data_IF_160109222137
#
_entry.id   IF_160109222137
#
_cell.length_a   1.000
_cell.length_b   1.000
_cell.length_c   1.000
_cell.angle_alpha   90.00
_cell.angle_beta   90.00
_cell.angle_gamma   90.00
#
_symmetry.space_group_name_H-M   'P 1'
#
loop_
_entity.id
_entity.type
_entity.pdbx_description
1 polymer ?
#
# COMPACT_ATOMS: atom_id res chain seq x y z
N UNK A 1 17.12 0.99 14.41
CA UNK A 1 17.91 0.05 14.90
C UNK A 1 18.71 -0.93 14.48
N UNK A 2 19.47 -1.22 13.33
CA UNK A 2 19.54 -2.76 12.93
C UNK A 2 20.52 -3.36 14.01
N UNK A 3 20.05 -4.39 14.08
CA UNK A 3 20.59 -5.64 14.35
C UNK A 3 20.85 -7.11 13.68
N UNK A 4 21.83 -7.46 13.20
CA UNK A 4 22.58 -8.41 11.98
C UNK A 4 23.13 -9.11 13.19
N UNK A 5 22.43 -10.87 13.28
CA UNK A 5 23.22 -11.83 14.02
C UNK A 5 23.61 -12.91 13.14
N UNK A 6 24.33 -13.26 12.91
CA UNK A 6 25.06 -14.25 12.74
C UNK A 6 24.87 -15.28 11.51
N UNK A 7 25.45 -15.35 10.15
CA UNK A 7 26.75 -16.82 10.13
C UNK A 7 25.89 -18.35 9.95
N UNK A 8 25.33 -18.06 9.00
CA UNK A 8 25.74 -19.88 8.38
C UNK A 8 26.35 -19.99 7.52
N UNK A 9 27.40 -20.96 7.55
CA UNK A 9 28.18 -21.42 6.52
C UNK A 9 27.91 -22.44 5.52
N UNK A 10 28.20 -22.16 4.53
CA UNK A 10 28.19 -22.90 3.31
C UNK A 10 27.71 -24.42 3.59
N UNK A 11 28.29 -25.02 4.49
CA UNK A 11 28.06 -26.21 4.55
C UNK A 11 26.53 -26.85 5.13
N UNK A 12 26.45 -25.31 5.75
CA UNK A 12 24.64 -25.77 6.46
C UNK A 12 23.69 -26.29 5.47
N UNK A 13 23.66 -25.17 4.53
CA UNK A 13 22.68 -25.60 3.10
C UNK A 13 23.04 -26.21 2.85
N UNK A 14 24.26 -27.29 2.60
CA UNK A 14 24.50 -28.30 1.29
C UNK A 14 23.81 -29.42 2.27
N UNK A 15 23.52 -29.34 3.88
CA UNK A 15 23.32 -30.93 4.43
C UNK A 15 21.65 -30.61 4.60
N UNK A 16 21.35 -29.86 4.56
CA UNK A 16 19.65 -29.54 4.54
C UNK A 16 18.96 -29.69 2.94
N UNK A 17 19.73 -29.02 1.98
CA UNK A 17 19.42 -29.33 0.45
C UNK A 17 19.81 -31.31 0.65
N UNK A 18 20.81 -31.77 1.14
CA UNK A 18 20.96 -33.81 0.94
C UNK A 18 19.59 -34.35 1.58
N UNK A 19 19.26 -33.46 2.36
CA UNK A 19 18.62 -34.26 3.46
C UNK A 19 16.29 -34.19 2.59
N UNK A 20 17.18 -32.64 1.79
CA UNK A 20 15.66 -32.65 0.58
C UNK A 20 15.11 -33.65 -0.65
N UNK A 21 16.74 -34.48 -0.96
CA UNK A 21 16.41 -34.96 -2.22
C UNK A 21 16.94 -36.29 -1.59
N UNK A 22 17.06 -36.74 -0.51
CA UNK A 22 16.37 -38.33 0.04
C UNK A 22 15.22 -38.51 -0.36
N UNK A 23 14.29 -37.68 0.23
CA UNK A 23 13.08 -37.90 1.00
C UNK A 23 12.07 -37.97 -0.43
N UNK A 24 12.65 -37.77 -1.78
CA UNK A 24 11.84 -37.71 -2.99
C UNK A 24 11.41 -39.23 -3.67
N UNK A 25 10.12 -39.18 -3.85
CA UNK A 25 9.77 -40.94 -4.63
C UNK A 25 10.22 -40.43 -6.28
N UNK A 26 11.38 -41.53 -6.63
CA UNK A 26 11.72 -41.70 -7.93
C UNK A 26 10.18 -42.12 -8.79
N UNK A 27 9.87 -41.25 -9.66
CA UNK A 27 8.27 -42.12 -11.01
C UNK A 27 9.68 -42.39 -12.24
N UNK A 28 9.32 -43.54 -12.16
CA UNK A 28 9.90 -43.92 -13.39
C UNK A 28 8.27 -44.40 -14.76
N UNK A 29 8.95 -44.13 -15.74
CA UNK A 29 8.64 -44.53 -17.25
C UNK A 29 7.91 -43.90 -17.82
N UNK A 30 8.38 -43.09 -19.12
CA UNK A 30 7.99 -43.19 -20.03
C UNK A 30 7.93 -44.00 -20.91
N UNK A 31 7.10 -44.55 -22.08
CA UNK A 31 6.48 -43.19 -23.30
C UNK A 31 5.11 -43.20 -23.31
N UNK A 32 4.63 -42.25 -24.56
CA UNK A 32 3.94 -41.79 -25.92
C UNK A 32 2.55 -40.95 -26.26
N UNK A 33 3.19 -39.89 -26.59
CA UNK A 33 1.92 -39.14 -27.40
C UNK A 33 1.24 -39.80 -28.05
N UNK A 34 -0.25 -38.98 -27.84
CA UNK A 34 -1.07 -38.55 -29.29
C UNK A 34 -1.62 -37.13 -29.45
N UNK A 35 -1.60 -36.49 -30.48
CA UNK A 35 -1.86 -35.62 -31.60
C UNK A 35 -3.09 -34.74 -30.64
N UNK A 36 -2.79 -33.06 -30.40
CA UNK A 36 -3.80 -32.01 -30.72
C UNK A 36 -5.03 -32.75 -30.46
N UNK A 37 -5.84 -31.85 -29.45
CA UNK A 37 -7.34 -30.88 -29.79
C UNK A 37 -6.99 -29.66 -28.98
N UNK A 38 -7.68 -29.03 -29.67
CA UNK A 38 -7.94 -27.23 -29.46
C UNK A 38 -9.21 -27.35 -28.56
N UNK A 39 -9.05 -27.07 -27.12
CA UNK A 39 -9.94 -26.53 -26.30
C UNK A 39 -9.70 -25.40 -25.72
N UNK A 40 -9.70 -24.17 -26.25
CA UNK A 40 -9.98 -23.05 -25.55
C UNK A 40 -11.14 -22.75 -24.21
N UNK A 41 -10.20 -23.20 -23.17
CA UNK A 41 -11.25 -23.22 -21.88
C UNK A 41 -10.72 -21.66 -21.14
N UNK A 42 -11.43 -20.34 -22.19
CA UNK A 42 -11.50 -19.19 -21.00
C UNK A 42 -11.53 -19.64 -19.57
N UNK A 43 -10.82 -19.59 -18.85
CA UNK A 43 -11.41 -19.77 -17.37
C UNK A 43 -11.81 -18.18 -17.37
N UNK A 44 -13.28 -18.15 -17.25
CA UNK A 44 -14.20 -16.89 -16.73
C UNK A 44 -13.67 -17.02 -15.33
N UNK A 45 -12.64 -16.28 -15.10
CA UNK A 45 -12.45 -15.85 -13.20
C UNK A 45 -13.85 -14.68 -13.06
N UNK A 46 -14.78 -15.59 -13.06
CA UNK A 46 -16.01 -14.91 -12.05
C UNK A 46 -15.91 -15.32 -10.55
N UNK A 47 -14.58 -14.37 -10.26
CA UNK A 47 -14.43 -13.99 -8.53
C UNK A 47 -16.03 -14.05 -8.17
N UNK A 48 -17.04 -14.65 -8.34
CA UNK A 48 -17.74 -14.93 -6.86
C UNK A 48 -16.77 -14.22 -5.75
N UNK A 49 -17.51 -13.42 -5.54
CA UNK A 49 -17.07 -13.14 -3.92
C UNK A 49 -17.99 -13.55 -3.15
N UNK A 50 -17.94 -14.74 -2.55
CA UNK A 50 -18.47 -15.14 -1.51
C UNK A 50 -17.61 -14.67 -0.79
N UNK A 51 -18.10 -13.74 -0.44
CA UNK A 51 -17.85 -12.93 1.41
C UNK A 51 -18.24 -14.32 2.30
N UNK A 52 -17.03 -15.23 2.41
CA UNK A 52 -17.21 -15.70 3.77
C UNK A 52 -17.40 -14.96 5.02
N UNK A 53 -18.72 -14.22 5.36
CA UNK A 53 -19.04 -13.52 6.22
C UNK A 53 -18.63 -14.45 7.74
N UNK A 54 -17.48 -13.84 7.55
CA UNK A 54 -16.99 -14.45 9.57
C UNK A 54 -17.94 -13.44 10.27
N UNK A 55 -19.09 -14.13 10.99
CA UNK A 55 -19.95 -14.05 11.96
C UNK A 55 -19.54 -13.56 13.07
N UNK A 56 -19.24 -12.21 13.17
CA UNK A 56 -18.49 -11.26 14.31
C UNK A 56 -19.75 -11.46 15.00
N UNK A 57 -19.05 -12.06 16.19
CA UNK A 57 -19.76 -11.89 17.59
C UNK A 57 -20.41 -10.45 17.35
N UNK A 58 -22.05 -10.36 18.26
CA UNK A 58 -22.09 -9.14 18.01
C UNK A 58 -21.49 -8.06 19.40
N UNK A 59 -20.94 -8.67 20.32
CA UNK A 59 -19.97 -8.30 21.04
C UNK A 59 -18.74 -7.63 20.50
N UNK A 60 -18.23 -8.48 19.45
CA UNK A 60 -17.13 -7.81 18.84
C UNK A 60 -17.33 -6.71 17.64
N UNK A 61 -18.40 -6.84 17.53
CA UNK A 61 -18.62 -5.47 16.45
C UNK A 61 -19.52 -4.49 17.36
N UNK A 62 -19.85 -4.46 18.43
CA UNK A 62 -19.95 -3.26 19.33
C UNK A 62 -18.93 -2.40 19.91
N UNK A 63 -17.82 -3.50 20.28
CA UNK A 63 -16.06 -2.73 20.62
C UNK A 63 -15.88 -1.86 19.34
N UNK A 64 -15.86 -2.65 18.16
CA UNK A 64 -15.78 -2.24 16.86
C UNK A 64 -15.76 -0.83 16.35
N UNK A 65 -17.06 -0.96 17.17
CA UNK A 65 -17.93 0.57 16.91
C UNK A 65 -17.11 1.36 17.59
N UNK A 66 -17.33 1.29 19.18
CA UNK A 66 -16.70 1.89 19.80
C UNK A 66 -15.19 2.34 19.81
N UNK A 67 -14.83 1.89 19.61
CA UNK A 67 -13.01 1.62 19.36
C UNK A 67 -13.05 2.93 18.03
N UNK A 68 -14.29 2.67 16.96
CA UNK A 68 -14.19 3.94 15.86
C UNK A 68 -14.76 5.15 16.55
N UNK A 69 -15.56 5.16 17.55
CA UNK A 69 -16.36 6.35 17.88
C UNK A 69 -14.83 7.17 18.54
N UNK A 70 -14.00 6.29 19.19
CA UNK A 70 -12.95 6.89 19.98
C UNK A 70 -12.02 7.82 19.13
N UNK A 71 -11.91 6.90 17.68
CA UNK A 71 -10.76 7.47 17.13
C UNK A 71 -12.06 8.76 15.96
N UNK A 72 -12.79 8.86 15.97
CA UNK A 72 -13.33 10.06 15.29
C UNK A 72 -13.43 11.51 16.33
N UNK A 73 -13.25 10.93 17.72
CA UNK A 73 -13.19 11.91 18.55
C UNK A 73 -11.95 12.61 18.58
N UNK A 74 -10.32 12.04 17.85
CA UNK A 74 -9.50 12.52 17.97
C UNK A 74 -9.47 12.85 16.67
N UNK A 75 -10.42 13.61 15.69
CA UNK A 75 -10.27 13.64 14.26
C UNK A 75 -9.76 15.35 14.44
N UNK A 76 -10.55 15.78 15.08
CA UNK A 76 -10.33 17.22 15.44
C UNK A 76 -9.03 17.76 15.64
N UNK A 77 -8.19 16.61 16.88
CA UNK A 77 -7.05 17.01 17.24
C UNK A 77 -6.00 16.23 16.17
N UNK A 78 -5.87 15.85 15.35
CA UNK A 78 -5.00 15.32 14.02
C UNK A 78 -5.35 16.35 12.90
N UNK A 79 -6.44 16.92 12.91
CA UNK A 79 -6.66 18.31 11.94
C UNK A 79 -5.72 19.80 12.79
N UNK A 80 -5.69 19.71 14.10
CA UNK A 80 -4.65 20.84 15.01
C UNK A 80 -3.14 20.30 14.45
N UNK A 81 -2.99 19.04 14.31
CA UNK A 81 -1.66 18.74 14.20
C UNK A 81 -1.35 18.87 13.03
N UNK A 82 -1.85 18.77 12.20
CA UNK A 82 -1.80 18.92 10.71
C UNK A 82 -2.22 20.83 10.41
N UNK A 83 -2.65 21.22 10.78
CA UNK A 83 -2.49 22.18 10.81
C UNK A 83 -1.41 23.25 11.13
N UNK A 84 -0.69 22.83 12.31
CA UNK A 84 1.06 22.90 12.83
C UNK A 84 2.06 22.86 12.09
N UNK A 85 1.75 22.01 10.54
CA UNK A 85 2.60 21.62 10.05
C UNK A 85 3.64 20.50 10.15
N UNK A 86 3.09 19.35 10.96
CA UNK A 86 3.02 18.11 11.57
C UNK A 86 2.35 17.23 11.14
N UNK A 87 3.09 15.97 10.19
CA UNK A 87 2.71 14.82 9.80
C UNK A 87 1.90 13.79 10.82
N UNK A 88 1.13 13.25 10.43
CA UNK A 88 0.65 11.92 10.94
C UNK A 88 1.04 10.79 10.42
N UNK A 89 1.15 9.54 11.16
CA UNK A 89 1.80 8.39 11.05
C UNK A 89 0.89 7.57 12.12
N UNK A 90 0.01 6.73 11.58
CA UNK A 90 -1.03 5.57 12.47
C UNK A 90 -0.41 4.67 12.39
N UNK A 91 -0.05 3.47 12.99
CA UNK A 91 0.22 2.60 13.38
C UNK A 91 -0.78 1.64 14.35
N UNK A 92 -0.44 0.50 14.36
CA UNK A 92 -1.75 -0.36 15.02
C UNK A 92 -1.84 -2.21 14.58
N UNK A 93 -2.69 -2.58 14.79
CA UNK A 93 -3.14 -3.60 14.34
C UNK A 93 -4.72 -3.54 13.76
N UNK A 94 -4.24 -4.68 12.35
CA UNK A 94 -5.51 -4.20 11.76
C UNK A 94 -5.43 -3.13 10.18
N UNK A 95 -6.43 -3.50 10.05
CA UNK A 95 -6.96 -2.19 8.63
C UNK A 95 -7.18 -1.01 9.38
N UNK A 96 -6.51 0.15 8.93
CA UNK A 96 -6.70 1.65 9.36
C UNK A 96 -7.91 2.43 8.04
N UNK A 97 -8.08 1.53 7.09
CA UNK A 97 -8.49 2.09 5.82
C UNK A 97 -10.10 3.00 6.10
N UNK A 98 -10.42 2.27 7.01
CA UNK A 98 -12.11 2.36 7.81
C UNK A 98 -11.68 4.18 8.37
N UNK A 99 -10.93 4.05 9.32
CA UNK A 99 -10.99 5.31 9.85
C UNK A 99 -10.21 6.33 8.89
N UNK A 100 -9.42 5.85 8.32
CA UNK A 100 -8.48 7.61 7.60
C UNK A 100 -9.83 7.65 6.50
N UNK A 101 -10.54 6.88 6.20
CA UNK A 101 -11.42 6.87 5.34
C UNK A 101 -12.33 7.95 6.16
N UNK A 102 -12.99 7.75 6.82
CA UNK A 102 -13.66 8.22 7.95
C UNK A 102 -13.21 9.74 8.12
N UNK A 103 -12.23 10.29 8.35
CA UNK A 103 -11.63 11.06 8.61
C UNK A 103 -11.21 12.10 7.15
N UNK A 104 -11.19 11.43 6.45
CA UNK A 104 -10.88 12.23 4.65
C UNK A 104 -12.62 12.77 4.72
N UNK A 105 -13.29 11.87 4.89
CA UNK A 105 -15.22 12.44 4.58
C UNK A 105 -15.27 13.43 5.59
N UNK A 106 -15.47 13.40 6.88
CA UNK A 106 -15.75 14.04 7.59
C UNK A 106 -15.23 15.31 7.90
N UNK A 107 -13.63 15.51 7.73
CA UNK A 107 -12.70 16.45 7.52
C UNK A 107 -11.92 17.10 6.30
N UNK A 108 -11.78 15.94 5.49
CA UNK A 108 -11.10 17.09 4.14
C UNK A 108 -11.85 16.96 3.18
N UNK A 109 -13.04 16.97 3.09
CA UNK A 109 -14.20 16.77 2.16
C UNK A 109 -13.69 18.38 1.45
N UNK A 110 -13.73 19.53 1.94
CA UNK A 110 -13.68 20.68 1.48
C UNK A 110 -12.08 21.22 1.13
N UNK A 111 -11.07 20.19 1.44
CA UNK A 111 -9.46 20.31 0.96
C UNK A 111 -9.34 19.66 -0.19
N UNK A 112 -8.68 19.66 -0.82
CA UNK A 112 -8.07 18.97 -1.70
C UNK A 112 -7.14 18.03 -1.01
N UNK A 113 -7.26 16.86 -0.98
CA UNK A 113 -6.98 15.48 -1.05
C UNK A 113 -6.78 14.38 -1.91
N UNK A 114 -5.40 14.31 -1.91
CA UNK A 114 -5.06 13.09 -2.63
C UNK A 114 -4.44 11.01 -1.54
N UNK A 115 -5.41 10.38 -2.29
CA UNK A 115 -5.53 8.85 -1.49
C UNK A 115 -4.59 8.41 -1.93
N UNK A 116 -3.52 7.88 -1.47
CA UNK A 116 -2.52 6.26 -2.24
C UNK A 116 -2.41 4.93 -1.59
N UNK A 117 -2.77 4.06 -2.20
CA UNK A 117 -3.39 2.89 -1.96
C UNK A 117 -1.77 2.10 -1.93
N UNK A 118 -1.03 2.67 -1.03
CA UNK A 118 0.58 2.00 -0.93
C UNK A 118 0.84 0.14 -1.16
N UNK A 119 -0.51 -0.25 -0.69
CA UNK A 119 -0.49 -1.84 -1.06
C UNK A 119 -0.48 -2.48 -2.55
N UNK A 120 -0.79 -1.23 -3.01
CA UNK A 120 -0.98 -2.15 -4.37
C UNK A 120 0.76 -2.06 -5.40
N UNK A 121 0.88 -3.44 -5.79
CA UNK A 121 2.05 -3.69 -6.48
C UNK A 121 2.66 -3.02 -8.13
N UNK A 122 1.42 -2.35 -8.12
CA UNK A 122 1.87 -1.47 -9.59
C UNK A 122 2.10 -0.08 -9.08
N UNK A 123 1.99 0.33 -8.48
CA UNK A 123 2.09 1.65 -7.71
C UNK A 123 3.73 2.51 -8.06
N UNK A 124 3.61 3.47 -8.32
CA UNK A 124 5.44 3.58 -8.44
C UNK A 124 5.43 5.07 -8.01
N UNK A 125 6.42 5.22 -7.17
CA UNK A 125 6.63 7.17 -6.86
C UNK A 125 6.32 8.49 -8.20
N UNK A 126 6.59 7.83 -9.53
CA UNK A 126 6.49 8.67 -10.13
C UNK A 126 4.65 8.76 -10.58
N UNK A 127 4.29 7.51 -10.70
CA UNK A 127 2.55 8.03 -10.96
C UNK A 127 1.71 8.93 -9.76
N UNK A 128 2.30 8.59 -8.62
CA UNK A 128 2.05 9.85 -7.16
C UNK A 128 2.24 11.12 -7.36
N UNK A 129 3.56 10.99 -7.97
CA UNK A 129 4.03 12.60 -8.63
C UNK A 129 3.19 13.25 -9.47
N UNK A 130 2.78 12.48 -10.70
CA UNK A 130 2.12 12.64 -11.92
C UNK A 130 0.67 12.70 -11.45
N UNK A 131 -0.10 11.88 -10.72
CA UNK A 131 -1.22 12.08 -9.92
C UNK A 131 -1.44 13.82 -9.28
N UNK A 132 -0.54 14.07 -8.41
CA UNK A 132 -0.11 15.50 -8.17
C UNK A 132 -0.45 16.64 -9.17
N UNK A 133 0.60 16.89 -9.75
CA UNK A 133 0.61 17.19 -10.56
C UNK A 133 -0.21 17.47 -11.82
N UNK A 134 -0.94 16.38 -12.10
CA UNK A 134 -2.05 16.34 -13.49
C UNK A 134 -3.39 16.48 -12.26
N UNK A 135 -4.15 15.78 -11.53
CA UNK A 135 -5.40 15.90 -10.98
C UNK A 135 -5.48 16.92 -10.11
N UNK A 136 -4.19 17.78 -9.32
CA UNK A 136 -4.57 18.31 -8.43
C UNK A 136 -3.78 20.25 -9.18
N UNK A 137 -3.08 20.47 -9.65
CA UNK A 137 -2.32 21.34 -10.48
C UNK A 137 -2.93 21.76 -11.47
N UNK A 138 -3.64 20.56 -12.28
CA UNK A 138 -4.17 21.15 -13.52
C UNK A 138 -2.82 20.82 -14.86
N UNK A 139 -1.87 21.17 -14.50
CA UNK A 139 -0.53 20.89 -15.47
C UNK A 139 -0.39 20.04 -16.50
N UNK A 140 -0.32 19.95 -17.59
CA UNK A 140 -0.21 19.22 -18.17
C UNK A 140 1.27 19.10 -18.82
N UNK A 141 2.06 19.18 -17.59
CA UNK A 141 3.60 18.60 -18.30
C UNK A 141 4.29 18.08 -16.68
N UNK A 142 4.77 17.35 -16.63
CA UNK A 142 5.60 16.07 -15.93
C UNK A 142 6.73 16.74 -16.00
N UNK A 143 7.61 17.46 -14.96
CA UNK A 143 8.89 17.41 -15.33
C UNK A 143 9.81 16.14 -14.76
N UNK A 144 10.67 16.09 -15.84
CA UNK A 144 11.20 13.96 -15.51
C UNK A 144 12.19 14.04 -13.55
N UNK A 145 12.51 15.23 -14.06
CA UNK A 145 13.23 15.20 -12.36
C UNK A 145 12.26 15.69 -11.43
N UNK A 146 12.96 14.80 -10.31
CA UNK A 146 12.32 15.13 -9.15
C UNK A 146 12.33 16.52 -8.47
N UNK A 147 13.38 16.47 -8.37
CA UNK A 147 13.59 18.30 -7.49
C UNK A 147 13.24 19.33 -8.39
N UNK A 148 12.73 19.31 -9.74
CA UNK A 148 12.15 20.32 -10.78
C UNK A 148 10.70 20.11 -10.31
N UNK A 149 9.91 18.99 -10.11
CA UNK A 149 8.58 19.01 -10.08
C UNK A 149 8.40 19.03 -8.33
N UNK A 150 9.48 19.04 -7.61
CA UNK A 150 9.07 19.62 -5.97
C UNK A 150 9.09 21.25 -6.37
N UNK A 151 9.84 21.76 -6.60
CA UNK A 151 9.81 23.36 -6.93
C UNK A 151 8.61 23.60 -7.73
N UNK A 152 7.97 23.16 -8.67
CA UNK A 152 6.70 23.29 -9.84
C UNK A 152 5.45 23.24 -8.57
N UNK A 153 5.60 22.12 -7.54
CA UNK A 153 4.46 21.64 -6.29
C UNK A 153 4.75 23.31 -5.76
N UNK A 154 5.80 23.14 -4.74
CA UNK A 154 5.90 24.39 -3.90
C UNK A 154 5.61 26.16 -4.54
N UNK A 155 6.13 26.16 -5.62
CA UNK A 155 5.48 27.39 -6.82
C UNK A 155 3.96 27.27 -6.84
N UNK A 156 3.53 26.03 -7.13
CA UNK A 156 1.84 26.57 -7.48
C UNK A 156 1.09 26.59 -6.24
N UNK A 157 1.82 25.63 -5.35
CA UNK A 157 0.61 25.90 -4.10
C UNK A 157 0.74 27.13 -3.49
N UNK A 158 2.13 28.01 -3.43
CA UNK A 158 2.53 28.95 -2.85
C UNK A 158 1.83 30.10 -3.52
N UNK A 159 1.37 30.05 -5.02
CA UNK A 159 0.35 31.34 -5.94
C UNK A 159 -0.66 30.82 -5.76
N UNK A 160 -1.14 29.52 -5.40
CA UNK A 160 -2.35 29.02 -5.46
C UNK A 160 -2.91 29.53 -3.96
N UNK A 161 -1.90 29.54 -3.04
CA UNK A 161 -2.72 29.98 -1.20
C UNK A 161 -3.45 28.56 -0.83
N UNK A 162 -3.12 27.56 -1.26
CA UNK A 162 -4.01 26.28 -1.25
C UNK A 162 -3.00 25.23 -0.72
N UNK A 163 -3.57 24.52 0.55
CA UNK A 163 -2.68 23.34 0.84
C UNK A 163 -3.33 22.02 0.94
N UNK A 164 -2.53 21.07 0.56
CA UNK A 164 -2.95 19.93 0.39
C UNK A 164 -2.66 18.89 1.18
N UNK A 165 -3.74 17.69 0.90
CA UNK A 165 -3.62 16.75 2.19
C UNK A 165 -3.42 15.19 1.16
N UNK A 166 -2.27 14.75 1.74
CA UNK A 166 -2.00 12.79 1.01
C UNK A 166 -2.30 12.13 2.32
N UNK A 167 -3.08 11.28 1.60
CA UNK A 167 -3.40 10.30 2.63
C UNK A 167 -2.63 8.85 2.14
N UNK A 168 -1.62 8.34 2.75
CA UNK A 168 -0.87 7.48 2.31
C UNK A 168 -1.42 5.79 2.98
N UNK A 169 -2.17 5.09 2.40
CA UNK A 169 -2.29 4.17 3.04
C UNK A 169 -1.47 3.02 3.03
N UNK A 170 -0.43 2.87 3.88
CA UNK A 170 0.33 1.39 4.13
C UNK A 170 1.58 2.07 3.07
N UNK A 171 2.26 3.46 4.20
CA UNK A 171 3.68 3.85 3.68
C UNK A 171 4.80 2.99 3.45
N UNK A 172 4.71 1.70 4.22
CA UNK A 172 5.65 0.55 4.17
C UNK A 172 5.42 -0.74 2.96
N UNK A 173 4.34 -0.11 2.07
CA UNK A 173 4.12 -0.92 0.89
C UNK A 173 5.51 -1.41 0.10
N UNK A 174 5.38 -2.84 -0.31
CA UNK A 174 6.25 -3.00 -1.08
C UNK A 174 6.93 -2.01 -2.29
N UNK A 175 6.53 -1.14 -2.91
CA UNK A 175 6.67 -0.43 -3.70
C UNK A 175 7.35 1.30 -3.16
N UNK A 176 6.80 1.34 -2.05
CA UNK A 176 7.19 2.38 -1.41
C UNK A 176 8.61 2.33 -0.73
N UNK A 177 8.97 0.94 0.02
CA UNK A 177 9.99 0.79 0.98
C UNK A 177 11.45 1.15 0.20
N UNK A 178 11.61 1.85 -1.32
CA UNK A 178 12.56 1.82 -1.69
C UNK A 178 13.07 3.36 -1.36
N UNK A 179 14.46 3.58 -1.04
CA UNK A 179 15.20 4.67 -0.45
C UNK A 179 15.05 5.85 -1.15
N UNK A 180 14.59 5.79 -2.82
CA UNK A 180 14.29 7.18 -3.49
C UNK A 180 12.79 7.24 -3.79
N UNK A 181 12.01 6.79 -3.14
CA UNK A 181 10.58 6.43 -2.99
C UNK A 181 10.27 7.29 -1.25
N UNK A 182 10.85 6.98 -0.74
CA UNK A 182 11.11 7.75 1.03
C UNK A 182 11.56 8.49 1.04
N UNK A 183 12.67 8.93 -0.14
CA UNK A 183 13.55 10.50 -0.19
C UNK A 183 12.97 11.42 -0.67
N UNK A 184 11.20 11.07 -1.36
CA UNK A 184 10.62 11.54 -2.27
C UNK A 184 9.84 12.13 -1.74
N UNK A 185 9.01 10.93 -0.55
CA UNK A 185 7.60 11.82 0.19
C UNK A 185 8.14 12.22 1.38
N UNK A 186 9.47 12.71 1.84
CA UNK A 186 10.36 13.56 3.02
C UNK A 186 10.79 14.56 2.15
#
# INVERSE_FOLDING_TARGET
>A
MFRFKSRHTKLDLQNKVNSVISNTPKVTDSPKTPRKTVLSRARQNSTKNESQDIQLSNEHQTKLMELNNTYSSLFNRWLYVLSENFNIILYGIGSKRTVLHQFQTEKLSDFPCIVVNGFFPSLTIKSIIESIVVDLLENTHVPSNVGDVVNLIDTQLTEKGVDVFLIIHNIDGAMLRNAKAQATLA
#
